data_IF_849655952832
#
_entry.id   IF_849655952832
#
_cell.length_a   1.000
_cell.length_b   1.000
_cell.length_c   1.000
_cell.angle_alpha   90.00
_cell.angle_beta   90.00
_cell.angle_gamma   90.00
#
_symmetry.space_group_name_H-M   'P 1'
#
loop_
_entity.id
_entity.type
_entity.pdbx_description
1 polymer ?
#
# COMPACT_ATOMS: atom_id res chain seq x y z
N UNK A 1 -10.57 9.57 48.74
CA UNK A 1 -10.92 9.72 47.24
C UNK A 1 -11.20 8.28 46.77
N UNK A 2 -11.53 7.45 47.63
CA UNK A 2 -12.37 5.96 47.05
C UNK A 2 -13.06 6.18 48.41
N UNK A 3 -14.70 6.11 47.87
CA UNK A 3 -15.70 6.03 49.00
C UNK A 3 -15.39 4.39 49.28
N UNK A 4 -15.81 4.51 51.00
CA UNK A 4 -15.45 3.41 51.55
C UNK A 4 -16.35 2.32 51.44
N UNK A 5 -17.90 3.18 51.50
CA UNK A 5 -18.69 1.85 51.22
C UNK A 5 -19.55 1.47 49.36
N UNK A 6 -18.63 1.95 48.89
CA UNK A 6 -18.87 1.62 47.65
C UNK A 6 -17.84 1.01 46.38
N UNK A 7 -16.73 1.55 47.28
CA UNK A 7 -15.64 1.05 46.29
C UNK A 7 -15.68 2.62 44.65
N UNK A 8 -16.08 3.13 44.70
CA UNK A 8 -16.26 4.67 43.64
C UNK A 8 -15.60 5.41 44.42
N UNK A 9 -15.04 6.06 42.71
CA UNK A 9 -14.27 7.44 43.19
C UNK A 9 -15.18 8.39 43.91
N UNK A 10 -14.69 9.29 44.89
CA UNK A 10 -15.38 10.44 45.25
C UNK A 10 -14.78 11.91 44.40
N UNK A 11 -15.50 12.25 44.39
CA UNK A 11 -15.38 14.47 43.94
C UNK A 11 -14.23 14.36 44.14
N UNK A 12 -13.13 14.39 45.36
CA UNK A 12 -11.98 14.81 45.70
C UNK A 12 -11.34 13.58 44.75
N UNK A 13 -11.42 12.62 44.62
CA UNK A 13 -11.18 11.23 43.67
C UNK A 13 -10.77 11.61 42.16
N UNK A 14 -11.96 12.06 41.67
CA UNK A 14 -12.14 12.58 40.35
C UNK A 14 -10.94 13.54 40.12
N UNK A 15 -11.13 14.98 41.12
CA UNK A 15 -10.27 16.03 41.00
C UNK A 15 -8.55 15.94 40.80
N UNK A 16 -8.24 14.33 41.86
CA UNK A 16 -6.91 14.11 42.16
C UNK A 16 -6.53 13.04 40.52
N UNK A 17 -7.65 12.62 39.80
CA UNK A 17 -7.14 12.23 38.92
C UNK A 17 -7.22 13.32 36.98
N UNK A 18 -7.81 14.27 37.44
CA UNK A 18 -7.89 14.94 36.18
C UNK A 18 -6.48 15.59 35.42
N UNK A 19 -5.35 15.91 35.77
CA UNK A 19 -4.00 16.03 35.44
C UNK A 19 -3.58 15.24 34.88
N UNK A 20 -4.43 13.92 34.91
CA UNK A 20 -4.17 12.24 33.81
C UNK A 20 -4.90 11.98 33.48
N UNK A 21 -5.98 12.78 33.24
CA UNK A 21 -6.58 12.73 31.84
C UNK A 21 -6.43 12.61 30.57
N UNK A 22 -6.99 11.64 29.70
CA UNK A 22 -6.45 11.60 28.04
C UNK A 22 -7.38 12.65 27.41
N UNK A 23 -6.72 13.78 26.73
CA UNK A 23 -7.76 14.75 25.93
C UNK A 23 -8.26 14.03 24.69
N UNK A 24 -7.18 13.77 24.04
CA UNK A 24 -7.25 13.31 22.81
C UNK A 24 -7.17 11.95 22.14
N UNK A 25 -7.51 11.09 21.03
CA UNK A 25 -6.68 10.41 20.14
C UNK A 25 -6.18 10.62 19.08
N UNK A 26 -5.08 10.20 18.33
CA UNK A 26 -4.83 10.52 16.95
C UNK A 26 -4.41 9.08 16.70
N UNK A 27 -5.06 8.52 15.42
CA UNK A 27 -5.26 7.44 14.61
C UNK A 27 -4.62 7.35 13.39
N UNK A 28 -3.55 6.72 13.25
CA UNK A 28 -2.82 6.66 11.81
C UNK A 28 -3.24 6.16 10.91
N UNK A 29 -3.73 6.71 9.88
CA UNK A 29 -4.04 6.05 9.19
C UNK A 29 -4.07 6.37 7.45
N UNK A 30 -2.70 6.47 7.17
CA UNK A 30 -2.53 7.36 6.11
C UNK A 30 -1.95 6.48 5.01
N UNK A 31 -1.02 4.87 5.56
CA UNK A 31 -0.57 4.03 4.60
C UNK A 31 -1.10 3.18 3.67
N UNK A 32 -0.55 2.75 3.04
CA UNK A 32 -0.74 1.90 1.73
C UNK A 32 -1.21 0.95 1.50
N UNK A 33 -0.38 -0.02 3.00
CA UNK A 33 -0.25 -1.51 3.37
C UNK A 33 0.03 -2.36 2.58
N UNK A 34 1.42 -2.39 1.69
CA UNK A 34 1.54 -2.86 0.16
C UNK A 34 1.97 -4.36 0.57
N UNK A 35 2.22 -4.76 1.48
CA UNK A 35 2.12 -6.37 1.86
C UNK A 35 0.92 -7.08 2.03
N UNK A 36 -0.25 -6.19 2.36
CA UNK A 36 -2.06 -6.74 2.13
C UNK A 36 -2.23 -7.12 0.53
N UNK A 37 -1.46 -7.10 -0.14
CA UNK A 37 -2.00 -7.46 -1.49
C UNK A 37 -2.38 -8.80 -1.62
N UNK A 38 -3.83 -8.95 -1.84
CA UNK A 38 -4.71 -8.37 -3.08
C UNK A 38 -5.71 -7.08 -2.05
N UNK A 39 -6.03 -7.44 -1.34
CA UNK A 39 -6.74 -6.87 -0.01
C UNK A 39 -6.65 -5.07 -0.47
N UNK A 40 -5.72 -4.48 -0.28
CA UNK A 40 -4.86 -3.22 0.16
C UNK A 40 -5.20 -2.46 -1.20
N UNK A 41 -5.51 -3.29 -2.33
CA UNK A 41 -5.50 -2.47 -3.80
C UNK A 41 -6.64 -2.05 -3.81
N UNK A 42 -7.67 -2.55 -2.87
CA UNK A 42 -9.39 -2.56 -3.29
C UNK A 42 -9.72 -1.23 -2.21
N UNK A 43 -9.01 -1.63 -0.95
CA UNK A 43 -9.33 -0.44 0.86
C UNK A 43 -7.80 -0.50 1.32
N UNK A 44 -8.24 0.35 1.94
CA UNK A 44 -6.98 0.80 3.09
C UNK A 44 -7.46 -0.32 4.26
N UNK A 45 -6.47 -0.99 4.82
CA UNK A 45 -6.13 -2.04 6.02
C UNK A 45 -7.08 -1.46 6.85
N UNK A 46 -6.86 -0.19 7.65
CA UNK A 46 -7.98 0.05 8.92
C UNK A 46 -9.46 -0.37 8.39
N UNK A 47 -9.69 -0.54 6.93
CA UNK A 47 -11.09 -0.63 6.50
C UNK A 47 -11.33 -2.14 6.76
N UNK A 48 -10.73 -3.10 6.76
CA UNK A 48 -10.25 -4.46 6.73
C UNK A 48 -11.47 -5.17 7.63
N UNK A 49 -12.23 -6.00 7.33
CA UNK A 49 -13.53 -6.58 8.68
C UNK A 49 -12.90 -7.57 8.93
N UNK A 50 -12.88 -7.67 10.20
CA UNK A 50 -12.41 -8.95 10.96
C UNK A 50 -13.19 -8.83 11.93
N UNK A 51 -13.18 -10.36 12.45
CA UNK A 51 -14.29 -11.26 13.08
C UNK A 51 -15.98 -10.18 13.46
N UNK A 52 -16.13 -9.92 11.49
CA UNK A 52 -17.48 -8.90 11.60
C UNK A 52 -17.25 -7.07 11.93
N UNK A 53 -16.37 -6.93 12.36
CA UNK A 53 -15.95 -5.37 12.54
C UNK A 53 -14.73 -4.91 11.85
N UNK A 54 -14.79 -3.18 11.16
CA UNK A 54 -13.38 -2.68 10.51
C UNK A 54 -12.71 -2.34 11.93
N UNK A 55 -11.67 -2.44 11.31
CA UNK A 55 -10.78 -2.37 12.48
C UNK A 55 -10.59 -0.85 13.10
N UNK A 56 -10.73 -0.01 12.72
CA UNK A 56 -10.66 1.66 12.26
C UNK A 56 -12.15 2.06 13.65
N UNK A 57 -13.39 1.46 13.01
CA UNK A 57 -14.32 1.29 13.43
C UNK A 57 -14.55 0.57 15.25
N UNK A 58 -13.78 -0.40 15.43
CA UNK A 58 -13.53 -1.20 16.42
C UNK A 58 -12.75 -0.36 17.41
N UNK A 59 -11.53 0.57 17.16
CA UNK A 59 -10.84 1.16 18.23
C UNK A 59 -11.46 2.46 18.09
N UNK A 60 -11.91 2.93 17.28
CA UNK A 60 -13.25 4.36 17.57
C UNK A 60 -14.08 4.02 18.91
N UNK A 61 -14.85 3.30 18.49
CA UNK A 61 -15.98 2.67 19.66
C UNK A 61 -15.32 2.23 20.96
N UNK A 62 -14.14 1.77 21.24
CA UNK A 62 -13.53 1.34 21.96
C UNK A 62 -12.81 2.52 23.00
N UNK A 63 -12.04 3.80 21.76
CA UNK A 63 -11.91 5.02 22.80
C UNK A 63 -13.11 5.83 23.05
N UNK A 64 -14.27 6.12 22.37
CA UNK A 64 -15.32 6.26 22.75
C UNK A 64 -16.15 5.50 24.43
N UNK A 65 -15.66 4.09 24.51
CA UNK A 65 -16.05 3.68 25.45
C UNK A 65 -15.39 4.30 26.58
N UNK A 66 -14.20 4.04 26.89
CA UNK A 66 -13.20 4.67 27.76
C UNK A 66 -13.35 6.41 27.61
N UNK A 67 -14.25 7.10 27.14
CA UNK A 67 -14.77 8.52 27.06
C UNK A 67 -13.76 9.08 26.66
N UNK A 68 -12.95 9.02 25.54
CA UNK A 68 -11.97 9.60 24.74
C UNK A 68 -12.87 10.19 23.07
N UNK A 69 -13.90 10.93 23.10
CA UNK A 69 -14.38 11.44 22.35
C UNK A 69 -14.07 12.31 21.32
N UNK A 70 -12.71 13.18 21.60
CA UNK A 70 -11.36 13.75 20.61
C UNK A 70 -11.12 13.31 19.66
N UNK A 71 -11.14 12.78 18.70
CA UNK A 71 -10.92 11.35 17.63
C UNK A 71 -10.34 12.45 16.53
N UNK A 72 -9.03 12.28 15.76
CA UNK A 72 -8.30 12.90 14.99
C UNK A 72 -7.89 11.64 14.10
N UNK A 73 -8.24 11.17 12.74
CA UNK A 73 -7.52 10.11 11.75
C UNK A 73 -6.46 10.99 10.86
N UNK A 74 -5.55 10.31 11.13
CA UNK A 74 -4.76 11.21 9.42
C UNK A 74 -4.88 9.97 8.51
N UNK A 75 -4.91 10.53 7.50
CA UNK A 75 -5.68 9.93 6.24
C UNK A 75 -4.61 9.69 5.37
N UNK A 76 -4.47 9.43 4.07
CA UNK A 76 -3.77 9.59 2.59
C UNK A 76 -4.03 8.41 1.75
N UNK A 77 -3.67 7.60 1.89
CA UNK A 77 -3.97 6.43 0.83
C UNK A 77 -5.96 5.75 0.81
N UNK A 78 -6.49 6.30 -0.21
CA UNK A 78 -8.06 6.25 -0.63
C UNK A 78 -8.60 6.85 0.48
N UNK A 79 -8.22 8.13 0.77
CA UNK A 79 -8.89 8.54 1.78
C UNK A 79 -10.19 8.86 1.63
N UNK A 80 -10.74 9.02 0.80
CA UNK A 80 -12.16 8.80 0.69
C UNK A 80 -13.34 8.22 1.34
N UNK A 81 -12.51 6.94 1.12
CA UNK A 81 -13.18 5.84 1.85
C UNK A 81 -13.54 5.80 3.22
N UNK A 82 -13.16 6.46 3.84
CA UNK A 82 -12.98 6.73 5.66
C UNK A 82 -14.01 8.01 5.17
N UNK A 83 -14.06 8.73 4.97
CA UNK A 83 -15.08 10.33 5.12
C UNK A 83 -16.34 9.96 5.78
N UNK A 84 -17.16 8.89 5.70
CA UNK A 84 -18.47 8.19 6.48
C UNK A 84 -17.95 8.25 7.72
N UNK A 85 -16.96 7.75 8.33
CA UNK A 85 -16.36 7.55 10.17
C UNK A 85 -17.29 9.37 10.60
N UNK A 86 -17.05 10.75 9.79
CA UNK A 86 -16.99 11.63 10.36
C UNK A 86 -18.66 12.05 10.88
N UNK A 87 -19.40 11.10 9.62
CA UNK A 87 -20.86 11.48 10.27
C UNK A 87 -21.13 10.43 11.05
N UNK A 88 -20.29 9.01 11.10
CA UNK A 88 -20.75 8.00 12.04
C UNK A 88 -20.75 8.08 13.45
N UNK A 89 -19.61 8.83 13.56
CA UNK A 89 -18.69 9.13 14.58
C UNK A 89 -18.31 10.28 15.31
N UNK A 90 -18.42 11.21 14.58
CA UNK A 90 -18.02 12.76 14.50
C UNK A 90 -16.01 13.07 15.01
N UNK A 91 -15.38 12.33 13.99
CA UNK A 91 -14.27 12.18 14.30
C UNK A 91 -13.63 13.37 13.25
N UNK A 92 -12.10 13.67 13.32
CA UNK A 92 -11.78 14.94 12.63
C UNK A 92 -10.76 14.07 11.67
N UNK A 93 -10.37 14.98 10.69
CA UNK A 93 -9.71 14.09 9.76
C UNK A 93 -8.54 15.06 9.28
N UNK A 94 -7.39 14.59 9.61
CA UNK A 94 -5.85 15.25 8.87
C UNK A 94 -5.37 14.65 7.19
N UNK A 95 -5.39 15.55 6.20
CA UNK A 95 -4.73 14.66 5.15
C UNK A 95 -3.42 14.83 4.76
N UNK A 96 -3.08 13.63 4.95
CA UNK A 96 -1.24 13.71 4.54
C UNK A 96 -1.48 13.19 2.72
N UNK A 97 -1.16 14.20 2.13
CA UNK A 97 -0.98 14.24 0.54
C UNK A 97 0.58 13.38 0.08
N UNK A 98 1.17 13.37 0.85
CA UNK A 98 2.51 12.67 0.76
C UNK A 98 2.79 11.40 1.15
N UNK A 99 1.77 10.60 1.55
CA UNK A 99 1.83 9.47 2.55
C UNK A 99 2.45 8.09 1.55
N UNK A 100 2.57 8.50 0.32
CA UNK A 100 3.44 7.39 -0.59
C UNK A 100 5.05 7.85 -1.07
N UNK A 101 5.44 9.23 -0.31
CA UNK A 101 7.04 9.55 -0.41
C UNK A 101 7.31 9.70 1.01
N UNK A 102 6.62 9.90 2.26
CA UNK A 102 7.45 10.06 3.35
C UNK A 102 6.13 8.61 4.47
N UNK A 103 7.06 8.19 5.12
CA UNK A 103 6.61 7.54 6.63
C UNK A 103 5.36 8.24 7.34
N UNK A 104 5.05 7.51 8.15
CA UNK A 104 4.52 8.13 9.63
C UNK A 104 4.45 9.01 10.26
N UNK A 105 6.22 9.33 10.41
CA UNK A 105 6.56 10.56 10.82
C UNK A 105 5.74 12.39 10.56
N UNK A 106 5.44 11.68 9.08
CA UNK A 106 4.93 12.99 8.31
C UNK A 106 3.56 12.80 8.86
N UNK A 107 2.82 11.80 8.83
CA UNK A 107 1.47 11.95 9.05
C UNK A 107 1.36 12.13 10.91
N UNK A 108 1.72 11.93 11.79
CA UNK A 108 2.18 12.69 12.95
C UNK A 108 2.03 14.24 12.94
N UNK A 109 3.52 14.01 12.66
CA UNK A 109 3.87 15.55 12.58
C UNK A 109 2.85 16.49 11.96
N UNK A 110 1.95 15.96 11.07
CA UNK A 110 1.03 16.59 10.63
C UNK A 110 -0.31 17.28 11.40
N UNK A 111 -0.48 16.08 12.35
CA UNK A 111 -1.30 15.95 13.52
C UNK A 111 -0.81 17.13 14.88
N UNK A 112 0.78 17.58 14.79
CA UNK A 112 1.15 17.68 15.74
C UNK A 112 0.28 18.51 17.12
N UNK A 113 -0.76 19.51 16.13
CA UNK A 113 -1.52 20.52 17.06
C UNK A 113 -2.58 19.98 18.08
N UNK A 114 -2.57 18.25 17.35
CA UNK A 114 -3.12 17.42 18.26
C UNK A 114 -2.68 16.65 19.29
N UNK A 115 -1.66 16.78 19.27
CA UNK A 115 -0.61 15.89 20.57
C UNK A 115 -0.68 16.93 21.52
N UNK A 116 -1.40 16.56 22.39
CA UNK A 116 -1.21 16.93 24.37
C UNK A 116 -1.06 15.32 25.12
N UNK A 117 -2.19 15.18 25.93
CA UNK A 117 -2.19 14.10 26.66
C UNK A 117 -2.94 12.99 25.89
N UNK A 118 -2.44 12.37 24.64
CA UNK A 118 -2.76 11.88 23.92
C UNK A 118 -2.86 10.32 23.40
N UNK A 119 -3.94 9.41 23.06
CA UNK A 119 -3.17 8.01 22.47
C UNK A 119 -2.57 8.71 20.96
N UNK A 120 -1.75 7.75 20.55
CA UNK A 120 -1.26 7.47 19.88
C UNK A 120 -1.56 6.27 18.88
N UNK A 121 -2.11 5.79 17.60
CA UNK A 121 -3.09 5.08 17.18
C UNK A 121 -2.51 4.15 16.27
N UNK A 122 -2.10 3.11 15.44
CA UNK A 122 -2.46 2.69 14.26
C UNK A 122 -3.46 2.01 14.05
N UNK A 123 -3.96 2.14 12.38
CA UNK A 123 -5.16 2.16 11.85
C UNK A 123 -5.51 0.65 11.90
N UNK A 124 -4.23 -0.68 11.87
CA UNK A 124 -4.36 -1.81 11.34
C UNK A 124 -4.55 -2.86 12.97
N UNK A 125 -4.44 -2.24 14.24
CA UNK A 125 -4.33 -2.92 15.41
C UNK A 125 -5.64 -3.42 15.41
N UNK A 126 -5.94 -4.54 15.73
CA UNK A 126 -6.83 -5.54 16.61
C UNK A 126 -6.72 -5.65 18.08
N UNK A 127 -8.18 -4.96 18.82
CA UNK A 127 -7.73 -4.74 19.99
C UNK A 127 -9.16 -6.12 20.98
N UNK A 128 -8.60 -7.21 21.50
CA UNK A 128 -9.62 -8.01 21.68
C UNK A 128 -10.73 -8.04 22.80
N UNK A 129 -9.86 -6.81 23.82
CA UNK A 129 -10.45 -5.69 24.65
C UNK A 129 -10.25 -4.69 24.99
N UNK A 130 -10.94 -3.58 25.50
CA UNK A 130 -10.81 -2.41 25.17
C UNK A 130 -9.49 -2.13 25.92
N UNK A 131 -8.58 -1.51 25.14
CA UNK A 131 -7.11 -1.34 26.10
C UNK A 131 -6.94 0.09 27.07
N UNK A 132 -7.88 0.90 26.29
CA UNK A 132 -7.72 2.59 26.40
C UNK A 132 -8.57 2.86 27.83
N UNK A 133 -7.99 4.13 28.35
CA UNK A 133 -8.64 4.21 29.64
C UNK A 133 -8.58 5.40 29.56
N UNK A 134 -9.57 6.27 30.63
CA UNK A 134 -9.99 7.47 30.32
C UNK A 134 -8.79 8.53 31.23
N UNK A 135 -8.24 8.08 31.68
CA UNK A 135 -6.67 8.68 32.36
C UNK A 135 -5.43 7.69 32.35
N UNK A 136 -4.58 8.31 32.28
CA UNK A 136 -3.31 7.63 32.12
C UNK A 136 -2.14 8.58 32.69
N UNK A 137 -1.26 7.68 34.07
CA UNK A 137 -0.15 8.51 34.57
C UNK A 137 0.81 8.75 34.28
N UNK A 138 1.55 7.76 33.13
CA UNK A 138 2.68 8.10 32.41
C UNK A 138 2.59 7.72 31.17
N UNK A 139 3.15 8.80 30.07
CA UNK A 139 3.79 7.79 28.98
C UNK A 139 3.96 6.26 28.48
N UNK A 140 3.67 5.83 27.80
CA UNK A 140 4.21 4.45 27.60
C UNK A 140 4.02 4.14 25.93
N UNK A 141 4.40 3.21 25.81
CA UNK A 141 4.72 2.10 24.45
C UNK A 141 3.47 0.77 24.86
N UNK A 142 2.80 0.31 24.51
CA UNK A 142 2.15 -1.02 24.29
C UNK A 142 3.14 -2.17 23.66
N UNK A 143 3.37 -3.10 24.32
CA UNK A 143 3.79 -4.14 23.67
C UNK A 143 3.67 -5.58 24.15
N UNK A 144 4.51 -6.76 23.66
CA UNK A 144 4.19 -8.16 23.48
C UNK A 144 5.30 -8.50 23.88
N UNK A 145 5.84 -9.25 24.58
CA UNK A 145 7.07 -10.66 24.58
C UNK A 145 7.09 -11.54 24.01
N UNK A 146 7.67 -12.44 23.12
CA UNK A 146 7.91 -12.82 22.17
C UNK A 146 8.97 -14.03 22.20
N UNK A 147 8.79 -15.23 22.17
CA UNK A 147 9.78 -16.17 21.94
C UNK A 147 10.69 -16.27 20.75
N UNK A 148 10.02 -16.27 19.78
CA UNK A 148 10.76 -16.12 18.41
C UNK A 148 11.04 -14.27 18.00
N UNK A 149 11.86 -14.49 16.89
CA UNK A 149 12.00 -13.50 16.23
C UNK A 149 11.04 -12.78 14.92
N UNK A 150 10.47 -11.87 15.21
CA UNK A 150 9.34 -10.74 14.49
C UNK A 150 10.13 -9.74 13.88
N UNK A 151 9.46 -9.05 12.62
CA UNK A 151 10.10 -7.61 12.34
C UNK A 151 9.38 -6.62 12.97
N UNK A 152 9.61 -6.79 14.15
CA UNK A 152 9.31 -5.59 14.84
C UNK A 152 9.99 -4.83 16.29
N UNK A 153 10.17 -3.42 16.56
CA UNK A 153 11.15 -2.96 17.16
C UNK A 153 11.04 -3.53 19.01
N UNK A 154 12.13 -4.05 19.13
CA UNK A 154 12.90 -4.13 20.09
C UNK A 154 13.00 -3.48 21.32
N UNK A 155 12.00 -3.73 22.52
CA UNK A 155 13.06 -2.65 23.30
C UNK A 155 13.60 -3.76 24.91
N UNK A 156 14.60 -2.92 25.35
CA UNK A 156 15.01 -3.15 27.10
C UNK A 156 14.41 -2.14 27.48
N UNK A 157 14.09 -2.59 29.13
CA UNK A 157 13.72 -1.66 30.11
C UNK A 157 14.54 -1.75 31.31
N UNK A 158 14.74 -0.56 32.13
CA UNK A 158 14.80 -0.65 33.55
C UNK A 158 14.16 -1.58 34.46
N UNK A 159 14.52 -1.28 35.88
CA UNK A 159 13.80 -2.24 37.11
C UNK A 159 12.06 -1.78 36.74
N UNK A 160 12.00 -0.52 36.39
CA UNK A 160 10.92 0.38 36.56
C UNK A 160 10.15 0.40 35.55
N UNK A 161 10.43 0.10 34.35
CA UNK A 161 9.44 -0.49 33.01
C UNK A 161 10.08 0.66 32.10
N UNK A 162 10.83 1.69 32.72
CA UNK A 162 11.28 2.46 31.36
C UNK A 162 11.93 2.05 30.32
N UNK A 163 11.53 2.39 29.33
CA UNK A 163 12.23 2.00 27.96
C UNK A 163 13.82 2.96 27.55
N UNK A 164 14.70 2.04 28.14
CA UNK A 164 16.45 2.49 28.21
C UNK A 164 16.44 2.28 26.73
N UNK A 165 16.68 1.73 25.87
CA UNK A 165 17.05 1.08 24.71
C UNK A 165 15.85 0.35 23.39
N UNK A 166 15.90 0.69 22.11
CA UNK A 166 15.16 0.08 21.59
C UNK A 166 16.01 -0.43 19.99
N UNK A 167 15.65 -1.51 19.87
CA UNK A 167 16.88 -2.11 18.84
C UNK A 167 15.56 -2.97 17.27
N UNK A 168 16.40 -3.21 16.44
CA UNK A 168 15.87 -4.29 15.55
C UNK A 168 16.95 -6.15 15.75
N UNK A 169 15.88 -6.82 14.75
CA UNK A 169 16.86 -8.24 14.53
C UNK A 169 16.83 -8.95 15.75
N UNK A 170 16.33 -9.07 16.73
CA UNK A 170 16.33 -9.63 17.49
C UNK A 170 15.51 -11.41 17.49
N UNK A 171 16.37 -12.44 18.27
CA UNK A 171 15.49 -13.83 18.43
C UNK A 171 14.62 -13.66 19.55
N UNK A 172 14.15 -12.73 20.06
CA UNK A 172 13.25 -12.66 20.91
C UNK A 172 12.87 -11.63 22.02
N UNK A 173 12.03 -10.94 22.98
CA UNK A 173 12.19 -9.95 23.89
C UNK A 173 10.91 -9.44 23.61
N UNK A 174 11.37 -8.23 24.36
CA UNK A 174 9.85 -7.32 24.30
C UNK A 174 9.67 -6.75 23.13
N UNK A 175 8.71 -6.79 22.58
CA UNK A 175 8.28 -5.84 21.29
C UNK A 175 7.07 -4.51 21.13
N UNK A 176 7.58 -3.73 20.60
CA UNK A 176 6.43 -2.62 20.66
C UNK A 176 5.45 -3.03 19.44
N UNK A 177 4.00 -2.73 19.99
CA UNK A 177 2.98 -2.92 19.29
C UNK A 177 1.59 -2.72 19.42
N UNK A 178 0.71 -1.91 18.38
CA UNK A 178 -0.78 -1.79 18.89
C UNK A 178 -0.31 0.09 19.00
N UNK A 179 -0.77 0.61 20.26
CA UNK A 179 -0.90 1.75 20.56
C UNK A 179 0.01 2.17 21.97
N UNK A 180 0.65 3.89 21.72
CA UNK A 180 1.05 4.22 22.66
C UNK A 180 0.15 5.34 23.37
N UNK A 181 0.58 5.59 24.79
CA UNK A 181 0.18 7.41 25.02
C UNK A 181 1.16 8.35 25.72
N UNK A 182 1.11 9.18 24.99
CA UNK A 182 2.02 10.64 25.22
C UNK A 182 1.57 11.12 25.89
N UNK A 183 2.02 11.65 27.04
CA UNK A 183 1.78 12.97 28.16
C UNK A 183 2.07 14.42 27.18
N UNK A 184 1.49 15.37 27.45
CA UNK A 184 1.68 17.01 27.05
C UNK A 184 3.06 16.97 26.82
N UNK A 185 4.05 16.90 28.07
CA UNK A 185 5.46 16.69 28.04
C UNK A 185 6.12 16.05 27.13
N UNK A 186 5.91 14.41 26.78
CA UNK A 186 6.44 14.02 25.34
C UNK A 186 6.48 14.46 24.10
N UNK A 187 4.61 15.11 24.02
CA UNK A 187 4.02 15.19 23.00
C UNK A 187 5.08 17.19 22.27
N UNK A 188 5.11 17.88 23.14
CA UNK A 188 5.90 19.06 22.84
C UNK A 188 7.77 18.45 22.60
N UNK A 189 8.69 17.68 23.29
CA UNK A 189 9.40 17.34 23.22
C UNK A 189 9.72 16.73 21.70
N UNK A 190 8.79 15.67 21.43
CA UNK A 190 8.34 14.95 20.17
C UNK A 190 8.59 15.73 19.20
N UNK A 191 7.48 16.75 19.41
CA UNK A 191 7.50 18.37 17.88
C UNK A 191 8.54 19.05 17.67
N UNK A 192 9.17 19.37 19.06
CA UNK A 192 10.64 20.40 18.79
C UNK A 192 11.58 19.12 18.08
N UNK A 193 11.55 17.99 18.39
CA UNK A 193 12.54 17.48 17.74
C UNK A 193 12.32 17.22 16.06
N UNK A 194 10.84 16.50 15.87
CA UNK A 194 10.11 16.77 14.46
C UNK A 194 10.82 17.76 14.00
N UNK A 195 10.26 19.35 14.70
CA UNK A 195 11.12 20.18 13.72
C UNK A 195 11.86 20.67 13.18
N UNK A 196 13.02 20.63 14.09
CA UNK A 196 14.50 20.83 13.91
C UNK A 196 14.59 19.82 13.13
N UNK A 197 14.14 18.25 13.17
CA UNK A 197 14.86 17.73 11.93
C UNK A 197 14.24 17.55 10.62
N UNK A 198 13.50 18.95 10.50
CA UNK A 198 12.96 18.99 9.08
C UNK A 198 13.45 20.10 8.17
N UNK A 199 14.23 20.67 9.28
CA UNK A 199 15.37 21.52 8.05
C UNK A 199 17.18 20.66 7.66
N UNK A 200 16.92 19.52 8.43
CA UNK A 200 17.98 18.33 8.50
C UNK A 200 17.65 17.52 7.20
N UNK A 201 15.99 17.02 7.48
CA UNK A 201 15.49 15.54 6.72
C UNK A 201 16.04 14.02 7.18
N UNK A 202 16.46 13.72 8.07
CA UNK A 202 17.04 12.43 8.26
C UNK A 202 15.97 11.92 8.52
N UNK A 203 15.02 11.98 9.38
CA UNK A 203 13.72 11.35 9.09
C UNK A 203 12.85 11.45 8.53
N UNK A 204 12.42 12.54 7.01
CA UNK A 204 11.52 12.58 6.57
C UNK A 204 10.71 11.40 6.02
N UNK A 205 11.30 10.14 5.72
CA UNK A 205 10.79 8.85 5.26
C UNK A 205 10.58 7.81 6.30
N UNK A 206 11.08 8.03 7.66
CA UNK A 206 11.41 7.40 8.25
C UNK A 206 9.84 7.10 9.12
N UNK A 207 9.59 5.57 9.93
CA UNK A 207 9.16 5.83 11.28
C UNK A 207 9.07 6.44 12.18
N UNK A 208 8.05 6.92 13.11
CA UNK A 208 8.70 7.94 14.22
C UNK A 208 9.32 7.30 15.17
N UNK A 209 9.17 6.07 15.36
CA UNK A 209 9.66 5.60 16.36
C UNK A 209 11.04 5.83 16.19
N UNK A 210 11.45 5.39 15.09
CA UNK A 210 13.31 5.93 15.06
C UNK A 210 14.06 7.27 15.29
N UNK A 211 13.38 8.27 15.16
CA UNK A 211 13.51 9.36 15.89
C UNK A 211 13.16 9.12 17.54
N UNK A 212 12.29 8.70 18.13
CA UNK A 212 12.13 8.29 19.46
C UNK A 212 13.26 7.46 19.59
N UNK A 213 13.28 6.60 18.60
CA UNK A 213 14.53 5.69 19.00
C UNK A 213 16.33 6.06 19.68
N UNK A 214 16.68 7.23 18.23
CA UNK A 214 17.62 7.90 18.24
C UNK A 214 17.63 9.12 19.40
N UNK A 215 16.52 9.53 19.71
CA UNK A 215 16.90 11.25 20.53
C UNK A 215 15.94 10.11 22.44
N UNK A 216 16.15 9.25 22.35
CA UNK A 216 15.29 8.35 23.71
C UNK A 216 16.01 9.36 25.05
N UNK A 217 17.27 9.43 25.22
CA UNK A 217 17.98 9.87 26.56
C UNK A 217 17.53 11.27 26.71
N UNK A 218 17.32 12.05 25.23
CA UNK A 218 16.81 13.63 25.30
C UNK A 218 14.91 13.63 25.85
N UNK A 219 14.23 12.59 25.76
CA UNK A 219 12.90 12.76 25.57
C UNK A 219 12.44 12.72 26.84
N UNK A 220 11.48 12.97 27.49
CA UNK A 220 11.01 12.57 28.75
C UNK A 220 11.14 10.83 28.90
N UNK A 221 10.52 10.43 29.71
CA UNK A 221 10.59 8.76 30.15
C UNK A 221 9.32 8.48 29.11
N UNK A 222 9.48 7.47 28.55
CA UNK A 222 8.62 6.32 28.07
C UNK A 222 8.90 4.92 28.88
N UNK A 223 7.43 4.02 28.96
CA UNK A 223 7.50 3.20 29.99
C UNK A 223 6.77 1.82 28.69
N UNK A 224 7.51 1.27 28.95
CA UNK A 224 6.49 -0.42 28.20
C UNK A 224 5.90 -0.76 29.37
N UNK A 225 4.24 -0.40 28.90
CA UNK A 225 3.12 -1.48 28.81
C UNK A 225 3.05 -2.67 28.54
N UNK A 226 3.32 -3.92 28.64
CA UNK A 226 3.47 -5.60 28.83
C UNK A 226 1.83 -5.93 29.03
N UNK A 227 1.08 -6.21 27.51
CA UNK A 227 0.35 -7.28 27.03
C UNK A 227 0.24 -8.30 27.17
N UNK A 228 -0.76 -9.44 27.67
CA UNK A 228 -0.41 -10.68 27.23
C UNK A 228 -0.80 -11.40 26.13
N UNK A 229 -0.06 -12.46 25.78
CA UNK A 229 -0.34 -12.31 24.29
C UNK A 229 -1.64 -12.91 23.49
N UNK A 230 -2.21 -12.55 22.83
CA UNK A 230 -3.14 -12.54 22.31
C UNK A 230 -4.74 -11.83 22.46
N UNK A 231 -4.05 -10.58 22.95
CA UNK A 231 -4.88 -9.54 23.12
C UNK A 231 -4.72 -8.53 22.27
N UNK A 232 -3.77 -8.35 21.56
CA UNK A 232 -3.48 -7.32 20.68
C UNK A 232 -2.90 -8.00 19.75
N UNK A 233 -3.52 -7.92 18.47
CA UNK A 233 -3.37 -8.38 17.24
C UNK A 233 -3.16 -7.35 16.25
N UNK A 234 -1.93 -7.00 15.54
CA UNK A 234 -1.67 -6.41 14.61
C UNK A 234 -1.17 -7.51 13.04
N UNK A 235 -1.75 -6.86 11.87
CA UNK A 235 -1.76 -7.57 10.30
C UNK A 235 -0.52 -7.24 9.72
N UNK A 236 0.44 -7.72 9.59
CA UNK A 236 1.39 -7.56 8.50
C UNK A 236 1.15 -8.21 7.11
N UNK A 237 0.35 -9.44 7.07
CA UNK A 237 0.07 -10.10 6.04
C UNK A 237 -1.13 -10.63 5.51
N UNK A 238 -1.49 -11.04 4.90
CA UNK A 238 -3.02 -11.30 4.41
C UNK A 238 -3.16 -12.77 5.19
N UNK A 239 -2.35 -13.72 4.88
CA UNK A 239 -2.15 -15.15 5.92
C UNK A 239 -2.62 -14.83 7.18
N UNK A 240 -1.90 -14.16 7.60
CA UNK A 240 -2.12 -13.82 9.36
C UNK A 240 -3.50 -13.81 9.38
N UNK A 241 -4.22 -12.94 8.80
CA UNK A 241 -5.51 -12.31 8.78
C UNK A 241 -6.32 -13.39 8.78
N UNK A 242 -6.35 -14.43 7.43
CA UNK A 242 -6.83 -16.02 7.51
C UNK A 242 -6.92 -16.41 8.52
N UNK A 243 -5.92 -16.85 8.89
CA UNK A 243 -5.11 -17.53 10.17
C UNK A 243 -6.34 -16.87 11.50
N UNK A 244 -5.98 -15.62 12.42
CA UNK A 244 -6.88 -15.17 13.09
C UNK A 244 -8.16 -15.46 12.85
N UNK A 245 -8.90 -15.04 11.88
CA UNK A 245 -10.31 -15.08 11.52
C UNK A 245 -10.93 -15.93 10.08
N UNK A 246 -10.95 -17.20 11.32
CA UNK A 246 -11.25 -18.13 10.25
C UNK A 246 -12.64 -18.55 9.21
N UNK A 247 -13.36 -17.26 9.84
CA UNK A 247 -14.72 -17.18 8.46
C UNK A 247 -14.67 -15.68 8.24
N UNK A 248 -13.16 -15.26 8.00
CA UNK A 248 -12.80 -13.81 7.13
C UNK A 248 -13.08 -14.20 5.86
N UNK A 249 -13.08 -15.87 4.82
CA UNK A 249 -13.41 -15.61 3.62
C UNK A 249 -14.67 -15.89 3.45
N UNK A 250 -15.45 -16.03 4.10
CA UNK A 250 -17.15 -15.77 3.84
C UNK A 250 -17.66 -14.60 4.14
N UNK A 251 -16.64 -13.66 4.44
CA UNK A 251 -16.81 -11.97 4.62
C UNK A 251 -16.37 -11.36 3.81
N UNK A 252 -15.04 -11.70 3.21
CA UNK A 252 -14.56 -10.92 2.21
C UNK A 252 -15.29 -10.57 1.61
N UNK A 253 -15.84 -9.33 0.63
CA UNK A 253 -15.84 -8.89 -0.44
C UNK A 253 -15.10 -8.81 -1.39
N UNK A 254 -14.16 -8.96 -1.49
CA UNK A 254 -12.63 -9.00 -2.92
C UNK A 254 -13.14 -9.35 -3.97
N UNK A 255 -13.06 -8.04 -4.91
CA UNK A 255 -13.39 -8.57 -6.53
C UNK A 255 -12.53 -8.92 -6.78
N UNK A 256 -10.87 -8.89 -6.61
CA UNK A 256 -9.81 -9.36 -7.02
C UNK A 256 -10.19 -10.60 -6.64
N UNK A 257 -10.37 -11.10 -5.72
CA UNK A 257 -10.64 -12.70 -4.85
C UNK A 257 -11.86 -13.43 -5.76
N UNK A 258 -12.34 -12.75 -6.04
CA UNK A 258 -13.64 -13.53 -7.17
C UNK A 258 -13.89 -13.46 -8.41
N UNK A 259 -12.78 -12.63 -9.16
CA UNK A 259 -12.32 -12.29 -10.32
C UNK A 259 -11.32 -13.74 -10.34
N UNK A 260 -10.62 -13.78 -9.56
CA UNK A 260 -9.54 -15.03 -9.79
C UNK A 260 -10.37 -16.63 -9.53
N UNK A 261 -11.20 -16.41 -8.70
CA UNK A 261 -12.57 -17.89 -8.19
C UNK A 261 -12.92 -17.97 -9.83
N UNK A 262 -13.61 -16.96 -10.74
CA UNK A 262 -14.14 -16.94 -11.37
C UNK A 262 -13.86 -17.60 -12.69
N UNK A 263 -12.14 -17.18 -13.15
CA UNK A 263 -11.12 -17.67 -13.84
C UNK A 263 -11.37 -18.87 -13.99
N UNK A 264 -10.59 -19.47 -12.29
CA UNK A 264 -10.43 -20.92 -12.32
C UNK A 264 -10.98 -21.31 -11.78
N UNK A 265 -12.17 -21.20 -11.90
CA UNK A 265 -13.37 -22.19 -10.88
C UNK A 265 -12.66 -22.99 -9.50
N UNK A 266 -12.38 -22.02 -8.96
CA UNK A 266 -11.93 -22.22 -7.60
C UNK A 266 -11.89 -22.04 -6.49
N UNK A 267 -11.94 -22.46 -5.29
CA UNK A 267 -12.18 -21.91 -3.73
C UNK A 267 -11.30 -20.62 -3.56
N UNK A 268 -11.93 -20.21 -2.90
CA UNK A 268 -10.86 -19.42 -1.90
C UNK A 268 -9.74 -19.75 -1.64
N UNK A 269 -9.71 -20.79 -0.71
CA UNK A 269 -8.98 -21.48 0.17
C UNK A 269 -7.84 -22.16 -0.84
N UNK A 270 -8.06 -22.10 -2.28
CA UNK A 270 -7.09 -22.71 -3.27
C UNK A 270 -6.01 -22.03 -3.83
N UNK A 271 -6.45 -20.39 -3.36
CA UNK A 271 -5.46 -19.50 -4.17
C UNK A 271 -4.87 -18.80 -2.59
N UNK A 272 -3.63 -18.99 -3.14
CA UNK A 272 -2.28 -19.10 -2.38
C UNK A 272 -0.99 -18.52 -2.19
N UNK A 273 -0.17 -18.18 -1.38
CA UNK A 273 0.99 -17.42 -1.52
C UNK A 273 1.02 -16.34 -2.62
N UNK A 274 0.21 -15.28 -2.04
CA UNK A 274 0.53 -13.88 -2.34
C UNK A 274 1.27 -13.04 -1.94
N UNK A 275 2.75 -12.71 -3.45
CA UNK A 275 3.12 -12.01 -3.36
C UNK A 275 3.22 -11.24 -4.52
N UNK A 276 4.24 -9.86 -3.83
CA UNK A 276 4.08 -8.33 -4.55
C UNK A 276 5.29 -8.39 -5.66
N UNK A 277 4.58 -8.13 -6.53
CA UNK A 277 5.81 -7.90 -8.31
C UNK A 277 6.28 -6.51 -7.94
N UNK A 278 7.87 -6.35 -7.95
CA UNK A 278 8.08 -4.65 -7.70
C UNK A 278 7.45 -4.24 -9.20
N UNK A 279 6.85 -3.05 -8.93
CA UNK A 279 5.74 -2.05 -9.81
C UNK A 279 6.31 -1.74 -11.07
N UNK A 280 5.09 -1.84 -11.96
CA UNK A 280 5.26 -1.73 -13.23
C UNK A 280 4.95 0.40 -12.99
N UNK A 281 5.50 0.88 -14.24
CA UNK A 281 4.70 2.62 -13.46
C UNK A 281 3.28 2.78 -13.51
N UNK A 282 2.41 1.51 -14.76
CA UNK A 282 1.20 1.99 -14.87
C UNK A 282 0.05 1.70 -14.01
N UNK A 283 0.85 0.26 -13.83
CA UNK A 283 -0.18 -0.76 -12.94
C UNK A 283 0.28 -1.48 -11.61
N UNK A 284 -0.44 -2.21 -10.93
CA UNK A 284 -0.18 -2.87 -9.70
C UNK A 284 -0.37 -4.75 -9.79
N UNK A 285 1.06 -5.11 -10.23
CA UNK A 285 0.68 -6.52 -9.94
C UNK A 285 0.88 -7.44 -8.95
N UNK A 286 0.57 -8.75 -8.41
CA UNK A 286 1.06 -9.22 -7.61
C UNK A 286 0.92 -10.53 -8.06
N UNK A 287 1.77 -12.15 -7.83
CA UNK A 287 1.41 -13.19 -8.11
C UNK A 287 0.65 -14.19 -7.26
N UNK A 288 0.01 -14.87 -7.18
CA UNK A 288 -0.71 -16.14 -6.78
C UNK A 288 -0.38 -17.42 -6.91
N UNK A 289 -0.93 -18.46 -6.11
CA UNK A 289 -0.49 -19.62 -6.49
C UNK A 289 -2.01 -20.29 -6.56
N UNK A 290 -2.42 -21.21 -7.58
CA UNK A 290 -3.00 -22.42 -7.09
C UNK A 290 -2.64 -23.40 -8.15
N UNK A 291 -2.81 -24.65 -7.68
CA UNK A 291 -2.58 -26.09 -7.51
C UNK A 291 -0.89 -26.36 -8.05
N UNK A 292 -0.50 -25.33 -7.11
CA UNK A 292 1.41 -25.40 -7.33
C UNK A 292 1.80 -24.57 -8.57
N UNK A 293 0.87 -24.07 -9.27
CA UNK A 293 1.09 -23.25 -10.16
C UNK A 293 1.45 -21.80 -9.80
N UNK A 294 2.06 -20.83 -10.56
CA UNK A 294 2.22 -19.80 -10.52
C UNK A 294 1.68 -18.50 -11.36
N UNK A 295 0.73 -17.95 -11.14
CA UNK A 295 -0.33 -17.17 -11.74
C UNK A 295 0.50 -15.09 -11.30
N UNK A 296 0.15 -14.27 -12.07
CA UNK A 296 0.57 -13.02 -11.98
C UNK A 296 -0.98 -12.24 -12.02
N UNK A 297 -1.50 -11.65 -11.60
CA UNK A 297 -2.92 -10.88 -11.53
C UNK A 297 -2.40 -8.97 -11.73
N UNK A 298 -2.39 -8.50 -12.88
CA UNK A 298 -2.76 -7.15 -13.09
C UNK A 298 -3.59 -6.21 -12.40
N UNK A 299 -3.78 -5.23 -11.53
CA UNK A 299 -4.56 -4.77 -11.11
C UNK A 299 -4.40 -3.14 -11.96
N UNK A 300 -5.35 -2.64 -12.93
CA UNK A 300 -5.32 -1.09 -13.18
C UNK A 300 -4.39 -0.20 -12.49
N UNK A 301 -4.03 0.50 -12.67
CA UNK A 301 -3.75 1.85 -12.08
C UNK A 301 -4.94 3.14 -12.22
N UNK A 302 -5.09 3.89 -11.46
CA UNK A 302 -6.01 4.88 -11.70
C UNK A 302 -5.69 5.49 -12.65
N UNK A 303 -6.46 6.04 -13.75
CA UNK A 303 -6.56 6.53 -14.81
C UNK A 303 -6.36 5.89 -15.81
N UNK A 304 -5.85 4.78 -15.70
CA UNK A 304 -4.79 4.02 -16.75
C UNK A 304 -5.86 4.07 -18.11
N UNK A 305 -7.52 3.79 -17.81
CA UNK A 305 -8.75 3.48 -18.64
C UNK A 305 -8.65 5.18 -19.97
N UNK A 306 -8.05 5.86 -19.35
CA UNK A 306 -7.89 6.78 -20.10
C UNK A 306 -7.23 7.28 -21.25
N UNK A 307 -6.04 6.10 -21.10
CA UNK A 307 -4.74 5.88 -21.89
C UNK A 307 -5.16 4.56 -23.01
N UNK A 308 -5.43 3.24 -22.21
CA UNK A 308 -5.15 2.51 -22.47
C UNK A 308 -6.48 1.59 -23.47
N UNK A 309 -6.34 1.55 -24.13
CA UNK A 309 -7.94 0.71 -25.13
C UNK A 309 -7.58 -0.69 -24.50
N UNK A 310 -8.21 -1.59 -23.29
CA UNK A 310 -8.43 -2.79 -22.75
C UNK A 310 -9.16 -3.88 -24.10
N UNK A 311 -10.31 -3.36 -24.80
CA UNK A 311 -10.85 -3.77 -25.93
C UNK A 311 -9.47 -4.50 -27.16
N UNK A 312 -8.57 -3.63 -27.38
CA UNK A 312 -7.41 -3.52 -28.35
C UNK A 312 -6.67 -4.68 -27.56
N UNK A 313 -6.14 -4.05 -26.01
CA UNK A 313 -5.18 -5.20 -25.65
C UNK A 313 -5.51 -6.80 -25.47
N UNK A 314 -6.76 -6.62 -25.15
CA UNK A 314 -7.19 -8.78 -24.46
C UNK A 314 -7.23 -8.73 -26.03
N UNK A 315 -7.53 -8.33 -27.51
CA UNK A 315 -7.46 -8.68 -28.85
C UNK A 315 -5.70 -8.90 -29.29
N UNK A 316 -5.28 -8.00 -29.24
CA UNK A 316 -3.92 -8.29 -29.26
C UNK A 316 -2.65 -9.27 -28.49
N UNK A 317 -3.83 -9.43 -27.09
CA UNK A 317 -3.05 -10.75 -26.28
C UNK A 317 -3.69 -12.02 -26.73
N UNK A 318 -4.85 -12.15 -27.14
CA UNK A 318 -5.24 -13.06 -28.09
C UNK A 318 -4.27 -13.98 -29.04
N UNK A 319 -4.41 -12.68 -29.98
CA UNK A 319 -3.56 -12.98 -31.31
C UNK A 319 -2.03 -13.35 -30.82
N UNK A 320 -1.02 -12.88 -30.12
CA UNK A 320 -0.33 -13.34 -29.46
C UNK A 320 0.05 -14.53 -28.50
N UNK A 321 -1.15 -14.62 -28.17
CA UNK A 321 -1.07 -16.41 -27.68
C UNK A 321 -1.35 -17.32 -28.94
N UNK A 322 -2.30 -16.79 -30.22
CA UNK A 322 -2.19 -18.04 -31.21
C UNK A 322 -1.15 -18.05 -32.00
N UNK A 323 -0.12 -16.97 -32.22
CA UNK A 323 0.98 -16.96 -32.47
C UNK A 323 2.39 -17.92 -32.36
N UNK A 324 1.85 -17.92 -30.62
CA UNK A 324 2.94 -18.51 -30.19
C UNK A 324 3.95 -17.89 -29.59
N UNK A 325 3.70 -15.99 -29.38
CA UNK A 325 4.57 -14.92 -29.01
C UNK A 325 4.65 -14.89 -27.57
N UNK A 326 3.07 -14.92 -26.65
CA UNK A 326 2.71 -15.10 -25.75
C UNK A 326 1.77 -15.82 -24.92
N UNK A 327 2.52 -17.12 -24.62
CA UNK A 327 1.94 -18.36 -24.19
C UNK A 327 1.27 -17.86 -22.91
N UNK A 328 1.63 -16.74 -22.47
CA UNK A 328 1.46 -16.70 -20.72
C UNK A 328 -0.02 -15.90 -20.88
N UNK A 329 -0.78 -15.20 -21.30
CA UNK A 329 -2.07 -14.70 -21.15
C UNK A 329 -2.98 -16.22 -21.36
N UNK A 330 -3.85 -15.91 -20.31
CA UNK A 330 -4.98 -16.54 -19.45
C UNK A 330 -6.54 -15.70 -19.95
N UNK A 331 -6.73 -15.09 -19.38
CA UNK A 331 -7.63 -13.87 -19.37
C UNK A 331 -7.29 -12.36 -19.27
N UNK A 332 -8.55 -11.25 -19.87
CA UNK A 332 -8.37 -9.70 -19.28
C UNK A 332 -10.06 -9.37 -19.22
N UNK A 333 -10.01 -9.05 -18.45
CA UNK A 333 -11.73 -7.82 -18.52
C UNK A 333 -11.32 -6.85 -18.88
N UNK A 334 -12.14 -6.45 -20.29
CA UNK A 334 -12.19 -4.97 -21.08
C UNK A 334 -13.13 -3.87 -19.97
N UNK A 335 -14.17 -4.37 -18.80
CA UNK A 335 -14.57 -3.43 -18.37
C UNK A 335 -14.14 -2.88 -17.09
N UNK A 336 -13.61 -3.78 -16.51
CA UNK A 336 -12.58 -3.55 -15.47
C UNK A 336 -11.05 -3.57 -15.45
N UNK A 337 -10.56 -3.85 -16.57
CA UNK A 337 -9.27 -3.49 -16.96
C UNK A 337 -8.04 -3.97 -16.23
N UNK A 338 -8.40 -5.55 -15.38
CA UNK A 338 -7.62 -6.21 -14.71
C UNK A 338 -7.09 -7.38 -16.06
N UNK A 339 -6.00 -8.18 -15.52
CA UNK A 339 -5.63 -9.77 -16.06
C UNK A 339 -4.88 -10.18 -15.79
N UNK A 340 -5.20 -11.58 -16.21
CA UNK A 340 -4.52 -12.42 -15.30
C UNK A 340 -3.70 -13.48 -16.80
N UNK A 341 -2.16 -13.46 -15.84
CA UNK A 341 -1.50 -14.41 -16.89
C UNK A 341 -0.31 -15.87 -16.04
N UNK A 342 0.04 -16.68 -16.98
CA UNK A 342 0.85 -17.28 -15.96
C UNK A 342 1.88 -16.73 -15.60
N UNK A 343 2.60 -17.27 -14.55
CA UNK A 343 3.84 -16.51 -13.69
C UNK A 343 5.01 -17.39 -14.90
N UNK A 344 6.29 -16.54 -15.25
CA UNK A 344 7.58 -17.09 -15.78
C UNK A 344 8.17 -16.68 -14.44
N UNK A 345 9.02 -18.00 -13.96
CA UNK A 345 10.00 -17.56 -12.54
C UNK A 345 10.95 -17.45 -12.79
N UNK A 346 11.61 -18.35 -14.19
CA UNK A 346 12.90 -17.70 -14.74
C UNK A 346 13.36 -17.20 -16.08
N UNK A 347 13.46 -15.91 -15.79
CA UNK A 347 14.00 -15.66 -17.30
C UNK A 347 15.28 -14.13 -17.17
N UNK A 348 15.87 -14.09 -18.26
CA UNK A 348 16.31 -12.93 -18.34
C UNK A 348 15.93 -11.98 -19.16
N UNK A 349 16.04 -10.68 -19.32
CA UNK A 349 16.03 -9.77 -20.37
C UNK A 349 17.19 -9.88 -21.61
N UNK A 350 17.18 -9.44 -22.96
CA UNK A 350 17.58 -9.06 -23.93
C UNK A 350 18.96 -8.91 -23.74
N UNK A 351 19.89 -8.86 -23.91
CA UNK A 351 21.45 -8.08 -24.27
C UNK A 351 21.58 -7.54 -25.34
N UNK A 352 21.05 -6.28 -25.97
CA UNK A 352 20.77 -6.18 -27.22
C UNK A 352 22.28 -5.67 -27.65
N UNK A 353 23.71 -5.64 -26.67
CA UNK A 353 24.67 -5.70 -27.06
C UNK A 353 25.32 -7.44 -28.18
N UNK A 354 24.34 -8.29 -27.49
CA UNK A 354 24.72 -9.66 -28.23
C UNK A 354 23.70 -9.60 -29.29
N UNK A 355 24.44 -10.41 -30.49
CA UNK A 355 24.45 -10.71 -32.00
C UNK A 355 23.01 -12.16 -31.57
N UNK A 356 23.30 -12.89 -30.92
CA UNK A 356 22.41 -14.01 -30.40
C UNK A 356 21.15 -13.36 -29.75
N UNK A 357 20.77 -12.66 -28.90
CA UNK A 357 19.79 -12.32 -28.68
C UNK A 357 19.01 -11.15 -29.53
N UNK A 358 19.86 -10.12 -30.12
CA UNK A 358 19.24 -9.50 -30.68
C UNK A 358 19.09 -9.90 -32.10
N UNK A 359 19.29 -11.56 -33.04
CA UNK A 359 19.13 -12.08 -33.70
C UNK A 359 17.39 -13.30 -33.35
N UNK A 360 17.60 -13.40 -31.95
CA UNK A 360 16.51 -14.24 -31.06
C UNK A 360 15.24 -13.25 -31.29
N UNK A 361 15.29 -11.97 -30.83
CA UNK A 361 14.32 -10.66 -30.78
C UNK A 361 13.47 -10.27 -32.07
N UNK A 362 14.69 -10.35 -33.28
CA UNK A 362 14.69 -9.87 -34.04
C UNK A 362 13.98 -11.41 -35.21
N UNK A 363 13.93 -12.38 -34.64
CA UNK A 363 13.27 -13.47 -35.36
C UNK A 363 11.89 -13.49 -34.50
N UNK A 364 11.30 -13.28 -33.54
CA UNK A 364 10.28 -12.99 -33.14
C UNK A 364 9.42 -11.75 -33.54
N UNK A 365 10.33 -10.59 -34.06
CA UNK A 365 8.98 -9.56 -34.68
C UNK A 365 9.13 -9.93 -36.00
N UNK A 366 9.78 -10.60 -36.76
CA UNK A 366 10.00 -10.83 -38.21
C UNK A 366 8.15 -11.89 -38.20
N UNK A 367 8.47 -13.13 -36.88
CA UNK A 367 7.38 -14.02 -37.21
C UNK A 367 5.81 -13.18 -36.86
N UNK A 368 5.91 -12.07 -35.95
CA UNK A 368 4.51 -11.22 -35.94
C UNK A 368 4.31 -10.04 -37.08
N UNK A 369 4.93 -9.96 -37.67
CA UNK A 369 4.98 -8.65 -38.55
C UNK A 369 4.61 -9.57 -40.49
N UNK A 370 5.12 -10.76 -40.70
CA UNK A 370 5.08 -11.38 -41.45
C UNK A 370 3.65 -12.67 -40.81
N UNK A 371 2.90 -12.03 -39.69
CA UNK A 371 1.56 -12.67 -39.88
C UNK A 371 0.84 -12.52 -40.33
N UNK A 372 -0.42 -13.22 -40.94
CA UNK A 372 -1.62 -12.92 -41.86
C UNK A 372 -2.62 -12.09 -41.06
N UNK A 373 -2.64 -11.85 -39.20
CA UNK A 373 -3.32 -11.41 -38.54
C UNK A 373 -3.53 -10.06 -38.88
N UNK A 374 -5.33 -9.90 -39.15
CA UNK A 374 -5.67 -8.55 -39.12
C UNK A 374 -6.63 -8.20 -37.69
N UNK A 375 -6.29 -6.64 -37.75
CA UNK A 375 -7.27 -5.96 -36.27
C UNK A 375 -7.59 -4.91 -37.47
N UNK A 376 -9.28 -4.20 -36.60
CA UNK A 376 -9.27 -3.03 -36.84
C UNK A 376 -9.03 -1.67 -36.10
N UNK A 377 -7.61 -1.76 -35.22
CA UNK A 377 -7.44 -0.80 -34.71
C UNK A 377 -5.83 -0.55 -34.95
N UNK A 378 -4.92 0.38 -34.82
CA UNK A 378 -3.37 0.51 -34.92
C UNK A 378 -3.26 1.23 -34.25
N UNK A 379 -1.83 1.30 -33.81
CA UNK A 379 -0.94 2.64 -33.56
C UNK A 379 -1.37 4.03 -34.22
N UNK A 380 -1.49 4.63 -33.85
CA UNK A 380 -1.87 6.35 -33.76
C UNK A 380 -0.72 7.19 -33.14
N UNK A 381 0.78 6.96 -32.71
CA UNK A 381 1.23 7.55 -31.95
C UNK A 381 1.06 9.13 -32.22
N UNK A 382 0.81 10.12 -33.26
CA UNK A 382 0.92 11.55 -32.91
C UNK A 382 -0.73 11.89 -32.83
N UNK A 383 -1.42 11.31 -32.52
CA UNK A 383 -3.06 11.41 -32.07
C UNK A 383 -2.81 11.12 -31.09
N UNK A 384 -2.35 10.06 -30.37
CA UNK A 384 -2.43 9.17 -28.96
C UNK A 384 -1.72 10.41 -28.02
N UNK A 385 -0.42 10.83 -28.76
CA UNK A 385 0.21 11.89 -27.78
C UNK A 385 -0.02 13.54 -27.52
N UNK A 386 -0.88 14.04 -29.19
CA UNK A 386 -2.16 15.08 -28.91
C UNK A 386 -3.22 14.85 -27.49
N UNK A 387 -3.58 13.65 -27.47
CA UNK A 387 -4.78 13.27 -26.36
C UNK A 387 -4.32 13.41 -25.19
N UNK A 388 -2.91 12.94 -24.88
CA UNK A 388 -2.23 13.03 -23.73
C UNK A 388 -2.38 14.31 -23.81
N UNK A 389 -1.64 15.03 -24.13
CA UNK A 389 -1.46 16.25 -24.23
C UNK A 389 -2.41 17.63 -23.44
N UNK A 390 -3.74 17.05 -24.05
CA UNK A 390 -5.49 17.36 -23.56
C UNK A 390 -5.26 17.09 -22.34
N UNK A 391 -4.72 16.11 -21.56
CA UNK A 391 -4.90 15.43 -20.30
C UNK A 391 -3.87 15.63 -19.29
N UNK A 392 -3.22 17.21 -19.66
CA UNK A 392 -2.74 17.69 -18.53
C UNK A 392 -3.46 19.36 -18.31
N UNK A 393 -4.33 19.05 -17.88
CA UNK A 393 -4.97 20.14 -17.61
C UNK A 393 -4.65 20.85 -16.31
N UNK A 394 -4.10 22.24 -15.99
CA UNK A 394 -4.18 22.68 -15.41
C UNK A 394 -2.57 22.93 -15.24
N UNK A 395 -1.58 22.45 -16.22
CA UNK A 395 -0.42 22.62 -16.01
C UNK A 395 0.19 23.62 -17.92
N UNK A 396 1.39 24.08 -17.34
CA UNK A 396 1.84 24.47 -18.60
C UNK A 396 2.51 23.49 -19.39
N UNK A 397 1.58 23.15 -20.57
CA UNK A 397 2.29 22.22 -21.63
C UNK A 397 3.52 22.53 -21.97
N UNK A 398 4.22 23.82 -22.17
CA UNK A 398 5.22 24.16 -22.22
C UNK A 398 6.51 24.47 -21.27
N UNK A 399 6.47 23.37 -20.04
CA UNK A 399 7.57 23.23 -19.40
C UNK A 399 9.01 23.19 -19.86
N UNK A 400 8.96 22.67 -20.81
CA UNK A 400 9.79 21.79 -21.79
C UNK A 400 10.07 22.62 -22.68
N UNK A 401 10.91 23.55 -22.45
CA UNK A 401 11.20 24.56 -23.73
C UNK A 401 12.58 23.70 -24.48
N UNK A 402 12.32 23.25 -25.53
CA UNK A 402 10.87 23.71 -26.80
C UNK A 402 9.94 22.82 -27.29
N UNK A 403 9.55 22.91 -26.91
CA UNK A 403 7.94 22.02 -26.53
C UNK A 403 7.62 22.34 -28.01
N UNK A 404 6.86 23.91 -28.33
CA UNK A 404 6.19 23.80 -29.38
C UNK A 404 7.11 23.43 -30.34
N UNK A 405 8.01 24.09 -30.92
CA UNK A 405 9.11 23.74 -31.87
C UNK A 405 9.22 22.68 -32.24
N UNK A 406 9.40 21.50 -31.08
CA UNK A 406 9.46 20.19 -30.99
C UNK A 406 8.22 19.30 -32.21
N UNK A 407 7.08 19.83 -31.10
CA UNK A 407 6.19 19.37 -31.52
C UNK A 407 5.62 19.42 -33.46
N UNK A 408 5.96 21.00 -33.75
CA UNK A 408 5.88 21.48 -34.54
C UNK A 408 6.52 20.05 -35.96
N UNK A 409 7.85 20.09 -35.23
CA UNK A 409 8.73 19.25 -36.53
C UNK A 409 8.44 17.92 -36.28
N UNK A 410 8.04 17.25 -35.25
CA UNK A 410 7.54 15.71 -35.33
C UNK A 410 6.21 15.63 -35.55
N UNK A 411 5.19 16.64 -35.83
CA UNK A 411 3.98 16.50 -36.97
C UNK A 411 4.23 16.86 -38.15
N UNK A 412 5.17 17.34 -38.63
CA UNK A 412 5.99 17.56 -40.43
C UNK A 412 6.05 16.21 -40.63
N UNK A 413 7.49 15.16 -39.71
CA UNK A 413 7.82 13.90 -39.97
C UNK A 413 6.49 13.25 -40.16
N UNK A 414 5.60 13.52 -39.18
CA UNK A 414 4.50 12.11 -39.05
C UNK A 414 3.82 12.50 -40.11
N UNK A 415 3.05 13.79 -41.00
CA UNK A 415 2.80 14.04 -42.31
C UNK A 415 3.78 13.54 -43.38
N UNK A 416 5.09 13.55 -43.30
CA UNK A 416 5.78 12.07 -44.30
C UNK A 416 5.56 11.16 -44.71
N UNK A 417 5.59 10.53 -43.25
CA UNK A 417 5.11 9.10 -43.00
C UNK A 417 4.38 8.06 -43.43
N UNK A 418 3.17 9.51 -43.65
CA UNK A 418 1.36 9.10 -44.14
C UNK A 418 1.81 8.89 -45.67
N UNK A 419 2.54 9.29 -46.37
CA UNK A 419 2.73 9.30 -47.72
C UNK A 419 4.14 7.83 -48.14
N UNK A 420 5.06 7.54 -47.48
CA UNK A 420 5.49 6.61 -47.35
C UNK A 420 5.39 5.16 -47.94
N UNK A 421 3.85 4.86 -48.42
CA UNK A 421 3.56 3.29 -49.02
C UNK A 421 3.65 1.92 -48.21
N UNK A 422 3.98 2.44 -46.72
CA UNK A 422 4.58 0.76 -45.93
C UNK A 422 3.20 0.33 -45.61
N UNK A 423 3.12 -0.78 -45.71
CA UNK A 423 2.07 -2.19 -45.38
C UNK A 423 2.09 -1.84 -43.80
N UNK A 424 0.66 -1.74 -43.62
CA UNK A 424 0.40 -2.13 -42.58
C UNK A 424 0.37 -3.42 -42.05
N UNK A 425 1.26 -3.69 -40.71
CA UNK A 425 0.92 -4.99 -40.55
C UNK A 425 0.76 -5.43 -38.70
N UNK A 426 0.25 -6.14 -38.37
CA UNK A 426 0.27 -6.87 -36.63
C UNK A 426 1.29 -6.04 -36.55
N UNK A 427 1.91 -5.51 -34.95
CA UNK A 427 2.86 -4.91 -34.21
C UNK A 427 2.62 -4.89 -33.31
N UNK A 428 3.51 -4.91 -31.94
CA UNK A 428 3.57 -4.80 -30.78
C UNK A 428 3.44 -3.44 -30.08
N UNK A 429 3.99 -2.45 -30.90
CA UNK A 429 3.77 -0.71 -30.25
C UNK A 429 4.84 -0.32 -29.36
N UNK A 430 5.07 -1.45 -28.47
CA UNK A 430 6.47 -1.16 -27.26
C UNK A 430 7.09 -1.99 -27.25
N UNK A 431 8.16 -2.32 -27.90
CA UNK A 431 9.48 -3.17 -27.94
C UNK A 431 10.22 -2.74 -26.95
N UNK A 432 9.96 -2.70 -25.95
CA UNK A 432 11.21 -2.13 -25.06
C UNK A 432 11.47 -3.56 -23.71
N UNK A 433 12.72 -3.41 -24.36
CA UNK A 433 13.80 -4.61 -23.35
C UNK A 433 13.01 -4.83 -22.26
N UNK A 434 12.32 -4.39 -21.16
CA UNK A 434 11.77 -4.95 -20.23
C UNK A 434 10.30 -6.01 -20.56
N UNK A 435 10.18 -5.23 -21.92
CA UNK A 435 8.70 -6.42 -22.31
C UNK A 435 8.95 -8.07 -22.83
N UNK A 436 10.52 -8.37 -22.84
CA UNK A 436 10.97 -9.50 -23.46
C UNK A 436 11.46 -10.23 -22.71
N UNK A 437 11.42 -12.06 -22.73
CA UNK A 437 11.59 -12.78 -21.78
C UNK A 437 12.18 -13.61 -22.75
N UNK A 438 13.71 -13.89 -22.09
CA UNK A 438 14.64 -14.50 -23.16
C UNK A 438 14.63 -15.89 -21.49
N UNK A 439 13.87 -17.00 -22.05
CA UNK A 439 14.38 -18.58 -21.00
C UNK A 439 15.30 -19.26 -21.51
N UNK A 440 15.49 -20.18 -20.23
CA UNK A 440 16.86 -20.83 -20.48
C UNK A 440 16.58 -21.95 -21.46
N UNK A 441 15.38 -22.28 -21.81
CA UNK A 441 15.29 -23.08 -22.80
C UNK A 441 15.65 -22.58 -24.20
N UNK A 442 16.14 -21.22 -24.78
CA UNK A 442 16.21 -20.75 -25.59
C UNK A 442 15.06 -19.77 -26.39
N UNK A 443 13.83 -20.11 -26.10
CA UNK A 443 12.42 -19.69 -26.10
C UNK A 443 12.11 -18.14 -25.77
N UNK A 444 11.58 -17.47 -26.68
CA UNK A 444 11.50 -15.72 -26.53
C UNK A 444 10.36 -15.31 -26.06
N UNK A 445 9.80 -14.95 -25.40
CA UNK A 445 8.34 -14.32 -24.97
C UNK A 445 8.35 -12.99 -25.28
N UNK A 446 7.38 -12.35 -25.81
CA UNK A 446 6.97 -10.97 -25.84
C UNK A 446 5.64 -10.82 -25.10
N UNK A 447 6.01 -9.76 -23.68
CA UNK A 447 4.16 -9.59 -22.99
C UNK A 447 4.16 -8.17 -23.17
N UNK A 448 3.36 -7.52 -22.79
CA UNK A 448 2.91 -6.04 -22.45
C UNK A 448 1.95 -5.71 -23.49
N UNK A 449 1.63 -5.90 -23.74
CA UNK A 449 0.31 -5.74 -25.13
C UNK A 449 -0.24 -5.00 -25.28
N UNK A 450 -0.56 -3.79 -24.39
CA UNK A 450 -1.27 -2.98 -24.29
C UNK A 450 -1.30 -1.53 -25.51
N UNK A 451 -0.67 -1.75 -26.21
CA UNK A 451 -0.71 -0.53 -27.36
C UNK A 451 -0.66 -0.87 -28.82
#
# INVERSE_FOLDING_TARGET
LIARDTGALTGAGLAALEPYRVDNAVILAAGASTRFIPLSLEQPKGLFEVKGEKLIERQIQQLKAAGIDDITVVLGYKKEMFFYLKEKYGVKFIINDAFNIKNNIESLYLARSELKNTYVCVSDSYFVENPFNRFEYQTFYAGLSVSEAVNELYVDTDSDGRIIRMAENRDAGRVLLGHSFWQKEFSDAFIALAEADREVGRYHACFWEWLVKDYLAQLPPMYYKEYTPGTIFEFDYFEELRQFDTQYLSHTHSGIIRNIKLVFRCDEEDIVDFRNVSEGMTNTSFIFKIDGVDYIYRHPGDGTDSIINRRNEKTSLIKAKQLGIDPTYIYADVNEGWKISRFVPQFREPDYGSFADSKKVLSVLRKLHASDVKVDYGMRPWEDALSMQKLLTGKDPNCFAPHEALKAKIGRLYQMTLGDGVEKCFCHGDTYRPNWMLLPDGDVILIDWEY
#
